data_IF_593108263256
#
_entry.id   IF_593108263256
#
_cell.length_a   1.000
_cell.length_b   1.000
_cell.length_c   1.000
_cell.angle_alpha   90.00
_cell.angle_beta   90.00
_cell.angle_gamma   90.00
#
_symmetry.space_group_name_H-M   'P 1'
#
loop_
_entity.id
_entity.type
_entity.pdbx_description
1 polymer ?
#
# COMPACT_ATOMS: atom_id res chain seq x y z
N UNK A 1 19.96 4.07 2.71
CA UNK A 1 20.41 5.51 3.78
C UNK A 1 18.84 5.72 4.06
N UNK A 2 18.85 5.94 4.81
CA UNK A 2 17.17 6.50 5.07
C UNK A 2 17.19 7.87 4.64
N UNK A 3 17.87 8.81 4.43
CA UNK A 3 17.71 10.06 3.86
C UNK A 3 17.31 10.23 2.53
N UNK A 4 18.20 9.06 2.03
CA UNK A 4 17.70 9.33 0.37
C UNK A 4 16.35 8.61 -0.12
N UNK A 5 16.28 7.64 0.91
CA UNK A 5 14.39 7.30 0.66
C UNK A 5 13.59 8.49 1.14
N UNK A 6 13.65 9.09 1.98
CA UNK A 6 12.93 10.32 2.52
C UNK A 6 12.89 11.94 1.41
N UNK A 7 14.39 11.48 0.86
CA UNK A 7 14.08 12.38 -0.36
C UNK A 7 13.17 11.76 -1.93
N UNK A 8 13.25 10.64 -2.00
CA UNK A 8 12.31 9.73 -3.39
C UNK A 8 11.00 10.21 -2.85
N UNK A 9 10.36 10.56 -2.27
CA UNK A 9 9.17 10.90 -1.55
C UNK A 9 8.75 12.56 -2.31
N UNK A 10 10.22 13.39 -2.87
CA UNK A 10 9.76 14.69 -3.28
C UNK A 10 9.70 14.69 -4.43
N UNK A 11 9.97 13.35 -5.45
CA UNK A 11 9.24 13.62 -6.60
C UNK A 11 8.19 13.92 -6.93
N UNK A 12 8.22 14.85 -7.94
CA UNK A 12 7.10 15.69 -8.18
C UNK A 12 6.34 14.92 -9.72
N UNK A 13 6.89 14.17 -10.20
CA UNK A 13 5.91 13.13 -11.05
C UNK A 13 5.33 12.02 -10.62
N UNK A 14 6.05 10.87 -9.43
CA UNK A 14 5.35 10.63 -8.64
C UNK A 14 4.10 11.07 -8.04
N UNK A 15 4.43 12.12 -7.26
CA UNK A 15 3.85 12.85 -6.60
C UNK A 15 1.92 13.51 -7.23
N UNK A 16 2.40 13.90 -9.02
CA UNK A 16 1.52 14.34 -9.65
C UNK A 16 0.54 12.72 -9.66
N UNK A 17 1.43 11.85 -10.47
CA UNK A 17 0.27 10.54 -10.96
C UNK A 17 -0.27 10.18 -9.48
N UNK A 18 -0.05 9.90 -8.58
CA UNK A 18 -0.18 9.47 -7.46
C UNK A 18 -1.99 10.44 -7.20
N UNK A 19 -1.87 11.63 -7.30
CA UNK A 19 -2.90 12.39 -6.63
C UNK A 19 -3.55 12.76 -8.09
N UNK A 20 -3.40 12.13 -9.52
CA UNK A 20 -4.55 12.33 -10.27
C UNK A 20 -4.64 10.80 -10.67
N UNK A 21 -4.18 9.40 -10.41
CA UNK A 21 -4.92 8.32 -10.45
C UNK A 21 -4.88 7.62 -9.71
N UNK A 22 -3.97 7.64 -8.80
CA UNK A 22 -4.47 6.70 -7.58
C UNK A 22 -4.85 6.61 -6.29
N UNK A 23 -5.22 8.15 -5.86
CA UNK A 23 -5.95 9.01 -4.78
C UNK A 23 -7.36 9.06 -5.39
N UNK A 24 -8.57 8.70 -4.89
CA UNK A 24 -9.90 9.06 -5.31
C UNK A 24 -10.39 10.31 -4.72
N UNK A 25 -9.84 11.91 -4.52
CA UNK A 25 -9.70 12.69 -4.11
C UNK A 25 -11.53 13.45 -4.09
N UNK A 26 -12.09 12.95 -5.59
CA UNK A 26 -13.22 13.13 -5.33
C UNK A 26 -14.09 12.56 -4.74
N UNK A 27 -14.11 11.36 -4.39
CA UNK A 27 -14.73 10.37 -3.21
C UNK A 27 -14.71 11.03 -2.24
N UNK A 28 -13.43 11.62 -1.97
CA UNK A 28 -13.39 11.70 -0.07
C UNK A 28 -13.70 12.66 -0.07
N UNK A 29 -13.80 13.91 -0.97
CA UNK A 29 -14.54 15.43 -0.87
C UNK A 29 -15.85 14.93 -0.68
N UNK A 30 -16.58 14.23 -1.63
CA UNK A 30 -17.88 14.04 -1.68
C UNK A 30 -18.73 13.26 -0.31
N UNK A 31 -17.77 12.28 0.45
CA UNK A 31 -17.89 11.42 1.58
C UNK A 31 -17.78 12.63 2.58
N UNK A 32 -16.88 13.70 2.64
CA UNK A 32 -16.69 14.40 3.95
C UNK A 32 -17.94 15.41 4.10
N UNK A 33 -18.31 15.91 2.27
CA UNK A 33 -19.74 16.57 2.65
C UNK A 33 -20.59 16.18 3.45
N UNK A 34 -20.99 15.16 2.89
CA UNK A 34 -22.35 13.92 2.90
C UNK A 34 -22.49 14.01 4.99
N UNK A 35 -21.27 14.02 5.72
CA UNK A 35 -20.98 14.11 6.98
C UNK A 35 -22.26 15.43 7.66
N UNK A 36 -23.66 14.97 7.69
CA UNK A 36 -24.35 15.62 8.88
C UNK A 36 -23.74 15.86 10.50
N UNK A 37 -23.55 17.23 10.68
CA UNK A 37 -22.91 17.21 11.87
C UNK A 37 -21.60 17.66 11.91
N UNK A 38 -20.63 18.70 12.37
CA UNK A 38 -19.27 18.34 12.69
C UNK A 38 -19.01 20.05 13.44
N UNK A 39 -18.97 19.41 14.89
CA UNK A 39 -17.87 19.85 15.35
C UNK A 39 -16.50 20.82 14.35
N UNK A 40 -16.05 21.91 14.83
CA UNK A 40 -15.12 22.42 14.03
C UNK A 40 -13.73 21.45 13.82
N UNK A 41 -13.64 20.37 12.82
CA UNK A 41 -12.99 20.10 12.55
C UNK A 41 -11.88 20.90 11.03
N UNK A 42 -10.51 20.70 10.70
CA UNK A 42 -10.32 21.20 9.98
C UNK A 42 -10.03 20.26 8.64
N UNK A 43 -10.49 20.92 7.46
CA UNK A 43 -10.93 19.87 6.26
C UNK A 43 -9.71 18.88 6.34
N UNK A 44 -8.52 19.42 6.00
CA UNK A 44 -7.00 19.21 5.72
C UNK A 44 -7.25 17.58 6.70
N UNK A 45 -8.09 17.86 7.90
CA UNK A 45 -7.92 16.20 8.68
C UNK A 45 -8.71 15.63 8.42
N UNK A 46 -9.99 15.72 7.89
CA UNK A 46 -11.45 15.18 7.20
C UNK A 46 -10.44 14.43 5.97
N UNK A 47 -9.27 15.07 5.50
CA UNK A 47 -9.18 14.14 4.50
C UNK A 47 -8.14 13.49 4.43
N UNK A 48 -6.94 13.66 5.36
CA UNK A 48 -6.40 12.57 6.24
C UNK A 48 -7.04 11.64 6.65
N UNK A 49 -7.98 11.63 7.72
CA UNK A 49 -9.12 10.17 7.92
C UNK A 49 -9.49 9.48 6.96
N UNK A 50 -9.89 9.93 5.88
CA UNK A 50 -10.50 9.59 4.50
C UNK A 50 -9.36 8.66 3.86
N UNK A 51 -7.85 9.06 3.75
CA UNK A 51 -7.53 8.73 2.85
C UNK A 51 -6.90 7.27 4.21
N UNK A 52 -6.80 7.27 5.75
CA UNK A 52 -6.55 6.42 6.44
C UNK A 52 -6.96 5.41 6.16
N UNK A 53 -8.41 5.72 6.14
CA UNK A 53 -9.91 4.40 5.89
C UNK A 53 -9.69 4.09 4.73
N UNK A 54 -9.34 4.79 3.59
CA UNK A 54 -9.09 4.19 2.18
C UNK A 54 -8.24 3.47 2.06
N UNK A 55 -7.00 3.98 2.74
CA UNK A 55 -5.87 2.91 2.82
C UNK A 55 -5.85 1.53 3.16
N UNK A 56 -6.68 1.77 4.25
CA UNK A 56 -6.65 0.60 4.96
C UNK A 56 -7.86 -0.80 4.88
N UNK A 57 -9.05 0.10 4.12
CA UNK A 57 -9.98 -0.88 3.80
C UNK A 57 -10.24 -1.00 2.14
N UNK A 58 -9.51 0.01 1.36
CA UNK A 58 -9.45 -0.23 -0.23
C UNK A 58 -8.23 -0.45 -1.12
N UNK A 59 -7.43 0.01 -0.50
CA UNK A 59 -6.27 0.25 -1.61
C UNK A 59 -5.23 -1.27 -1.02
N UNK A 60 -4.91 -0.87 0.26
CA UNK A 60 -3.87 -1.66 0.54
C UNK A 60 -4.25 -2.83 1.82
N UNK A 61 -3.66 -4.04 1.44
CA UNK A 61 -4.15 -5.66 1.80
C UNK A 61 -3.05 -6.14 2.60
N UNK A 62 -3.26 -6.22 4.10
CA UNK A 62 -1.95 -7.29 4.73
C UNK A 62 -2.33 -8.52 3.79
N UNK A 63 -0.50 -8.59 4.01
CA UNK A 63 -0.13 -10.04 3.19
C UNK A 63 0.65 -10.64 4.75
N UNK A 64 0.17 -11.62 4.88
CA UNK A 64 0.96 -12.80 6.14
C UNK A 64 1.28 -13.71 5.26
N UNK A 65 0.72 -14.89 4.45
CA UNK A 65 1.68 -16.01 4.19
C UNK A 65 0.60 -16.29 2.52
N UNK A 66 1.40 -16.83 1.42
CA UNK A 66 0.20 -17.48 0.30
C UNK A 66 -0.04 -18.36 0.45
N UNK A 67 -1.54 -18.95 -0.51
CA UNK A 67 -1.87 -20.12 -0.25
C UNK A 67 -1.38 -20.95 -1.44
N UNK A 68 -1.18 -22.09 -1.85
CA UNK A 68 -0.41 -22.60 -2.40
C UNK A 68 -1.81 -22.66 -3.86
N UNK A 69 -1.38 -22.60 -5.53
CA UNK A 69 -2.38 -22.58 -6.32
C UNK A 69 -2.74 -23.91 -6.66
N UNK A 70 -1.93 -24.84 -6.19
CA UNK A 70 -2.75 -26.21 -6.42
C UNK A 70 -4.00 -26.85 -5.24
N UNK A 71 -3.50 -26.91 -4.38
CA UNK A 71 -4.20 -27.53 -3.26
C UNK A 71 -5.06 -26.26 -2.30
N UNK A 72 -5.14 -25.07 -2.36
CA UNK A 72 -5.71 -23.83 -1.99
C UNK A 72 -5.37 -23.88 -0.01
N UNK A 73 -4.25 -24.73 -0.08
CA UNK A 73 -4.19 -24.63 1.10
C UNK A 73 -2.74 -23.58 2.10
N UNK A 74 -3.31 -23.14 3.17
CA UNK A 74 -2.03 -22.05 3.17
C UNK A 74 -0.56 -22.75 3.47
N UNK A 75 0.45 -22.16 2.68
CA UNK A 75 1.93 -22.03 2.53
C UNK A 75 2.77 -22.05 3.81
N UNK A 76 4.13 -22.87 4.19
CA UNK A 76 4.57 -22.89 5.14
C UNK A 76 6.06 -21.97 4.91
N UNK A 77 6.24 -20.69 5.74
CA UNK A 77 7.55 -20.00 5.30
C UNK A 77 8.52 -21.61 5.21
N UNK A 78 9.94 -21.30 4.37
CA UNK A 78 10.81 -22.19 4.28
C UNK A 78 11.97 -21.43 4.47
N UNK A 79 12.16 -20.45 3.42
CA UNK A 79 13.59 -19.51 3.63
C UNK A 79 13.43 -18.56 3.22
N UNK A 80 14.87 -17.18 3.66
CA UNK A 80 14.69 -16.15 2.45
C UNK A 80 15.54 -16.79 1.13
N UNK A 81 15.81 -16.17 0.30
CA UNK A 81 16.31 -16.51 -1.27
C UNK A 81 16.75 -15.22 -1.54
N UNK A 82 17.94 -14.78 -1.94
CA UNK A 82 18.27 -13.78 -2.98
C UNK A 82 17.01 -13.26 -3.87
N UNK A 83 16.73 -12.04 -3.99
CA UNK A 83 15.63 -11.52 -4.89
C UNK A 83 16.45 -11.96 -6.80
N UNK A 84 15.43 -12.57 -7.25
CA UNK A 84 15.59 -11.97 -8.99
C UNK A 84 16.33 -10.47 -9.39
N UNK A 85 16.53 -10.46 -10.26
CA UNK A 85 17.09 -9.21 -11.22
C UNK A 85 15.83 -8.51 -11.16
N UNK A 86 14.58 -8.52 -11.53
CA UNK A 86 13.73 -7.96 -12.13
C UNK A 86 13.34 -7.28 -10.32
N UNK A 87 13.20 -8.29 -9.68
CA UNK A 87 12.35 -7.77 -8.25
C UNK A 87 13.52 -7.01 -7.21
N UNK A 88 14.78 -7.14 -7.78
CA UNK A 88 15.80 -5.74 -7.24
C UNK A 88 15.80 -4.27 -7.75
N UNK A 89 15.90 -4.92 -9.54
CA UNK A 89 16.07 -3.22 -10.10
C UNK A 89 14.70 -2.79 -10.46
N UNK A 90 13.61 -3.49 -10.61
CA UNK A 90 12.47 -2.71 -10.41
C UNK A 90 11.99 -2.40 -9.01
N UNK A 91 11.22 -3.37 -8.75
CA UNK A 91 10.45 -3.75 -7.14
C UNK A 91 11.68 -3.13 -5.87
N UNK A 92 13.08 -2.63 -5.81
CA UNK A 92 13.71 -2.43 -4.63
C UNK A 92 13.59 -3.47 -3.76
N UNK A 93 13.51 -4.63 -3.67
CA UNK A 93 13.91 -5.98 -3.38
C UNK A 93 15.11 -6.58 -2.62
N UNK A 94 15.36 -6.37 -1.36
CA UNK A 94 16.45 -6.90 -0.81
C UNK A 94 16.43 -8.52 -0.25
N UNK A 95 14.99 -8.74 0.19
CA UNK A 95 15.05 -10.11 0.46
C UNK A 95 13.89 -11.01 -0.13
N UNK A 96 13.82 -12.24 -0.18
CA UNK A 96 12.55 -12.62 -0.77
C UNK A 96 12.04 -13.77 0.47
N UNK A 97 11.16 -14.24 0.64
CA UNK A 97 10.11 -15.06 1.40
C UNK A 97 10.36 -16.39 0.85
N UNK A 98 10.46 -17.68 0.23
CA UNK A 98 10.26 -18.43 -0.53
C UNK A 98 9.47 -19.04 0.78
N UNK A 99 8.07 -19.58 0.16
CA UNK A 99 7.02 -20.46 0.95
C UNK A 99 6.85 -21.99 0.33
N UNK A 100 7.08 -22.71 0.54
CA UNK A 100 6.74 -24.29 0.58
C UNK A 100 5.39 -24.73 0.95
N UNK A 101 4.72 -25.52 -0.10
CA UNK A 101 3.13 -26.09 0.02
C UNK A 101 3.76 -27.56 0.83
N UNK A 102 3.43 -27.76 2.38
CA UNK A 102 3.53 -29.15 2.94
C UNK A 102 2.51 -30.46 2.33
N UNK A 103 1.58 -29.56 1.63
CA UNK A 103 0.95 -31.37 0.97
C UNK A 103 1.57 -31.62 -0.21
#
# INVERSE_FOLDING_TARGET
STLKQVQSYEDINLRRYIRSSIIPLEDFNRRISNRKNQIDIDKRDLLLLELLRWFKEEFFTWFDRPNCDRCQKSMDFFQYVQPTREERDQGDAQKVELYKCST
#
